data_IF_333025755398
#
_entry.id   IF_333025755398
#
_cell.length_a   1.000
_cell.length_b   1.000
_cell.length_c   1.000
_cell.angle_alpha   90.00
_cell.angle_beta   90.00
_cell.angle_gamma   90.00
#
_symmetry.space_group_name_H-M   'P 1'
#
loop_
_entity.id
_entity.type
_entity.pdbx_description
1 polymer ?
#
# COMPACT_ATOMS: atom_id res chain seq x y z
N UNK A 1 -2.20 -13.84 -5.49
CA UNK A 1 -3.73 -13.62 -6.25
C UNK A 1 -4.31 -15.25 -6.35
N UNK A 2 -6.01 -15.34 -5.84
CA UNK A 2 -6.45 -16.63 -5.86
C UNK A 2 -6.89 -16.67 -7.57
N UNK A 3 -6.98 -17.66 -7.88
CA UNK A 3 -7.52 -18.74 -8.63
C UNK A 3 -6.21 -18.19 -10.32
N UNK A 4 -5.49 -17.59 -10.14
CA UNK A 4 -4.46 -16.92 -11.25
C UNK A 4 -3.01 -18.18 -11.19
N UNK A 5 -3.39 -18.47 -12.75
CA UNK A 5 -2.35 -19.70 -13.05
C UNK A 5 -1.12 -18.77 -13.42
N UNK A 6 0.11 -19.65 -13.37
CA UNK A 6 1.43 -18.82 -13.66
C UNK A 6 1.46 -19.26 -15.51
N UNK A 7 1.80 -18.31 -16.34
CA UNK A 7 2.25 -17.78 -15.96
C UNK A 7 2.27 -15.94 -15.40
N UNK A 8 0.59 -16.13 -16.03
CA UNK A 8 0.05 -14.92 -15.40
C UNK A 8 0.26 -14.44 -14.13
N UNK A 9 0.40 -14.99 -13.25
CA UNK A 9 0.02 -14.81 -11.89
C UNK A 9 1.47 -14.26 -12.03
N UNK A 10 2.98 -14.98 -12.02
CA UNK A 10 4.40 -13.80 -11.57
C UNK A 10 3.95 -12.43 -12.48
N UNK A 11 4.36 -12.69 -13.93
CA UNK A 11 3.44 -11.11 -14.65
C UNK A 11 2.85 -10.08 -13.38
N UNK A 12 1.72 -10.93 -12.90
CA UNK A 12 0.66 -9.61 -12.31
C UNK A 12 1.44 -9.23 -11.07
N UNK A 13 2.41 -10.17 -10.45
CA UNK A 13 2.98 -9.67 -9.12
C UNK A 13 4.46 -9.00 -8.99
N UNK A 14 5.32 -8.82 -10.41
CA UNK A 14 6.47 -8.48 -10.34
C UNK A 14 6.64 -7.33 -11.55
N UNK A 15 5.66 -6.58 -11.96
CA UNK A 15 5.27 -5.59 -12.56
C UNK A 15 4.30 -4.53 -12.21
N UNK A 16 4.64 -3.35 -12.55
CA UNK A 16 3.27 -1.90 -12.53
C UNK A 16 2.33 -2.55 -13.10
N UNK A 17 1.15 -2.05 -13.02
CA UNK A 17 -0.03 -2.92 -13.75
C UNK A 17 -0.67 -1.57 -13.98
N UNK A 18 -0.45 -0.78 -15.45
CA UNK A 18 -1.45 0.35 -16.19
C UNK A 18 -2.36 -0.67 -17.46
N UNK A 19 -3.41 -0.46 -17.05
CA UNK A 19 -4.46 0.08 -16.32
C UNK A 19 -4.51 -1.24 -15.55
N UNK A 20 -5.61 -1.26 -14.11
CA UNK A 20 -5.67 -1.98 -13.50
C UNK A 20 -6.68 -3.28 -14.12
N UNK A 21 -6.70 -4.14 -13.46
CA UNK A 21 -7.22 -5.64 -13.94
C UNK A 21 -8.82 -6.28 -13.46
N UNK A 22 -9.52 -6.42 -13.73
CA UNK A 22 -10.92 -7.43 -13.34
C UNK A 22 -10.05 -8.94 -13.33
N UNK A 23 -10.29 -9.76 -11.80
CA UNK A 23 -10.24 -11.36 -12.10
C UNK A 23 -11.37 -11.65 -12.03
N UNK A 24 -11.63 -12.76 -12.69
CA UNK A 24 -13.71 -13.32 -12.52
C UNK A 24 -12.76 -14.73 -11.72
N UNK A 25 -13.45 -14.93 -11.46
CA UNK A 25 -13.38 -16.49 -10.59
C UNK A 25 -15.27 -16.98 -10.47
N UNK A 26 -15.41 -18.31 -11.43
CA UNK A 26 -16.56 -18.96 -10.83
C UNK A 26 -17.40 -18.93 -9.32
N UNK A 27 -18.04 -18.43 -9.41
CA UNK A 27 -19.15 -18.71 -7.80
C UNK A 27 -18.29 -17.28 -6.78
N UNK A 28 -17.44 -16.41 -7.51
CA UNK A 28 -17.31 -15.39 -6.69
C UNK A 28 -17.11 -14.54 -7.48
N UNK A 29 -17.32 -13.29 -6.37
CA UNK A 29 -17.51 -11.76 -6.53
C UNK A 29 -16.18 -11.19 -7.72
N UNK A 30 -16.32 -10.72 -8.95
CA UNK A 30 -15.51 -9.87 -9.18
C UNK A 30 -14.60 -8.97 -8.65
N UNK A 31 -13.15 -9.43 -8.51
CA UNK A 31 -11.94 -8.91 -7.58
C UNK A 31 -11.29 -7.46 -8.69
N UNK A 32 -11.35 -6.37 -8.56
CA UNK A 32 -10.38 -5.59 -8.77
C UNK A 32 -9.11 -5.21 -8.71
N UNK A 33 -7.87 -5.74 -9.39
CA UNK A 33 -6.75 -5.57 -8.92
C UNK A 33 -6.56 -4.11 -9.27
N UNK A 34 -5.93 -3.16 -8.01
CA UNK A 34 -5.69 -1.45 -8.84
C UNK A 34 -4.63 -1.88 -9.98
N UNK A 35 -4.57 -0.26 -10.64
CA UNK A 35 -3.56 0.04 -11.22
C UNK A 35 -1.87 0.68 -10.12
N UNK A 36 -1.07 0.56 -10.94
CA UNK A 36 0.28 0.96 -10.54
C UNK A 36 0.58 2.39 -11.02
N UNK A 37 -0.30 3.23 -11.97
CA UNK A 37 0.10 3.95 -12.94
C UNK A 37 1.26 4.85 -12.57
N UNK A 38 0.99 5.13 -11.57
CA UNK A 38 2.45 6.35 -10.45
C UNK A 38 3.54 5.51 -10.43
N UNK A 39 3.88 4.19 -10.15
CA UNK A 39 5.31 3.83 -10.53
C UNK A 39 5.67 3.01 -11.90
N UNK A 40 5.84 3.96 -12.40
CA UNK A 40 6.34 4.12 -13.53
C UNK A 40 7.62 3.33 -13.44
N UNK A 41 7.83 2.53 -14.58
CA UNK A 41 8.96 1.20 -14.53
C UNK A 41 10.52 2.23 -14.51
N UNK A 42 10.64 2.98 -15.89
CA UNK A 42 11.55 3.62 -16.33
C UNK A 42 11.89 4.71 -15.22
N UNK A 43 11.00 5.37 -14.35
CA UNK A 43 11.59 6.09 -12.85
C UNK A 43 12.01 5.20 -11.92
N UNK A 44 11.13 4.67 -11.59
CA UNK A 44 11.33 3.22 -10.38
C UNK A 44 12.71 2.84 -10.35
N UNK A 45 13.54 2.31 -11.73
CA UNK A 45 14.60 2.07 -11.51
C UNK A 45 15.63 2.86 -11.02
N UNK A 46 15.23 4.01 -11.08
CA UNK A 46 16.61 5.42 -10.98
C UNK A 46 16.49 5.81 -9.77
N UNK A 47 15.69 5.45 -8.95
CA UNK A 47 15.33 5.56 -7.83
C UNK A 47 15.66 4.25 -6.67
N UNK A 48 15.88 2.84 -7.03
CA UNK A 48 16.48 1.81 -5.92
C UNK A 48 17.36 2.08 -5.83
N UNK A 49 17.60 1.20 -4.49
CA UNK A 49 18.64 0.86 -3.82
C UNK A 49 19.12 -0.92 -3.90
N UNK A 50 20.08 -0.87 -2.94
CA UNK A 50 20.10 -2.77 -2.28
C UNK A 50 20.38 -3.73 -3.58
N UNK A 51 20.36 -3.18 -5.26
CA UNK A 51 20.79 -3.73 -6.16
C UNK A 51 19.16 -4.71 -6.45
N UNK A 52 17.77 -3.88 -6.11
CA UNK A 52 16.65 -4.15 -5.98
C UNK A 52 16.16 -3.76 -7.45
N UNK A 53 15.86 -4.97 -8.29
CA UNK A 53 15.12 -4.64 -9.05
C UNK A 53 13.53 -3.98 -9.20
N UNK A 54 13.31 -3.71 -10.15
CA UNK A 54 11.25 -3.61 -10.47
C UNK A 54 10.47 -4.62 -10.07
N UNK A 55 10.81 -5.78 -10.28
CA UNK A 55 9.87 -6.87 -9.77
C UNK A 55 10.27 -6.71 -8.29
N UNK A 56 11.38 -7.00 -7.43
CA UNK A 56 11.68 -7.41 -6.40
C UNK A 56 10.62 -5.89 -5.63
N UNK A 57 10.66 -4.77 -5.93
CA UNK A 57 9.99 -4.04 -5.39
C UNK A 57 8.47 -4.02 -5.56
N UNK A 58 8.33 -4.84 -7.02
CA UNK A 58 6.91 -4.74 -6.95
C UNK A 58 6.34 -6.05 -5.65
N UNK A 59 7.34 -7.11 -5.74
CA UNK A 59 6.84 -8.08 -4.80
C UNK A 59 6.49 -7.75 -3.39
N UNK A 60 7.96 -6.47 -2.91
CA UNK A 60 7.79 -5.72 -1.77
C UNK A 60 6.23 -4.96 -1.24
N UNK A 61 6.06 -4.45 -2.40
CA UNK A 61 4.49 -3.78 -2.47
C UNK A 61 3.40 -4.78 -1.79
N UNK A 62 3.35 -5.75 -2.66
CA UNK A 62 2.07 -6.61 -2.94
C UNK A 62 2.42 -8.23 -1.59
N UNK A 63 3.26 -7.95 -0.86
CA UNK A 63 3.49 -8.66 0.59
C UNK A 63 2.78 -8.14 1.42
N UNK A 64 2.42 -6.34 1.17
CA UNK A 64 1.88 -5.71 2.05
C UNK A 64 0.55 -4.91 2.11
N UNK A 65 -0.44 -5.10 3.44
CA UNK A 65 -1.87 -4.05 3.51
C UNK A 65 -0.80 -2.60 3.90
N UNK A 66 -1.71 -1.81 2.87
CA UNK A 66 -1.33 -0.11 3.42
C UNK A 66 -2.73 0.41 3.83
N UNK A 67 -2.22 1.10 4.71
CA UNK A 67 -3.52 2.14 5.96
C UNK A 67 -2.59 3.62 6.07
N UNK A 68 -3.87 4.54 5.69
CA UNK A 68 -4.10 6.14 5.83
C UNK A 68 -3.90 6.21 7.04
N UNK A 69 -2.51 7.26 7.59
CA UNK A 69 -2.39 7.24 9.21
C UNK A 69 -2.79 8.62 9.53
N UNK A 70 -4.06 9.20 8.44
CA UNK A 70 -4.71 10.08 8.75
C UNK A 70 -6.05 10.06 7.82
N UNK A 71 -7.12 10.74 8.11
CA UNK A 71 -8.19 11.20 7.37
C UNK A 71 -7.81 12.27 6.28
N UNK A 72 -6.58 12.62 6.69
CA UNK A 72 -6.17 14.15 5.37
C UNK A 72 -5.71 13.17 4.07
N UNK A 73 -4.91 11.91 4.47
CA UNK A 73 -4.38 11.46 3.85
C UNK A 73 -5.16 10.45 3.01
N UNK A 74 -5.61 9.80 3.40
CA UNK A 74 -7.11 9.15 3.13
C UNK A 74 -8.37 9.95 1.92
N UNK A 75 -8.46 10.87 2.26
CA UNK A 75 -9.39 12.31 1.31
C UNK A 75 -8.68 12.13 0.30
N UNK A 76 -7.41 12.67 0.20
CA UNK A 76 -6.16 12.94 -0.76
C UNK A 76 -6.52 11.77 -1.90
N UNK A 77 -5.97 10.96 -1.31
CA UNK A 77 -5.66 9.18 -2.01
C UNK A 77 -7.43 9.41 -2.86
N UNK A 78 -8.10 9.47 -2.01
CA UNK A 78 -9.56 9.32 -2.65
C UNK A 78 -10.26 10.09 -3.27
N UNK A 79 -9.83 11.49 -3.16
CA UNK A 79 -9.97 12.76 -4.28
C UNK A 79 -9.15 12.12 -6.08
N UNK A 80 -8.12 11.45 -5.70
CA UNK A 80 -7.11 11.39 -6.73
C UNK A 80 -7.67 10.48 -7.13
N UNK A 81 -8.44 9.45 -6.79
CA UNK A 81 -8.89 8.17 -7.16
C UNK A 81 -10.51 7.99 -8.00
N UNK A 82 -10.94 9.30 -7.35
CA UNK A 82 -12.63 9.09 -7.80
C UNK A 82 -12.33 10.19 -9.02
N UNK A 83 -11.37 11.13 -9.25
CA UNK A 83 -11.12 11.77 -10.99
C UNK A 83 -10.72 10.81 -11.22
N UNK A 84 -9.92 9.84 -11.66
CA UNK A 84 -9.79 8.65 -12.45
C UNK A 84 -10.65 7.55 -12.47
N UNK A 85 -12.37 7.59 -12.34
CA UNK A 85 -12.88 6.63 -12.14
C UNK A 85 -14.17 7.52 -13.33
N UNK A 86 -14.76 6.20 -14.26
CA UNK A 86 -15.88 6.64 -14.65
C UNK A 86 -17.11 7.11 -13.86
N UNK A 87 -18.01 7.87 -14.37
CA UNK A 87 -19.26 8.39 -13.47
C UNK A 87 -20.20 7.27 -13.08
N UNK A 88 -20.38 6.14 -13.62
CA UNK A 88 -21.44 4.85 -12.97
C UNK A 88 -20.61 3.92 -12.12
N UNK A 89 -19.29 4.12 -11.20
CA UNK A 89 -19.02 3.89 -10.45
C UNK A 89 -19.61 3.26 -9.18
N UNK A 90 -19.27 2.38 -8.52
CA UNK A 90 -20.17 2.30 -7.13
C UNK A 90 -19.32 2.76 -5.77
N UNK A 91 -19.85 3.51 -4.83
CA UNK A 91 -19.50 4.20 -4.17
C UNK A 91 -18.34 3.54 -3.08
N UNK A 92 -17.23 4.11 -2.57
CA UNK A 92 -16.30 3.41 -1.94
C UNK A 92 -16.37 3.19 -0.59
N UNK A 93 -16.27 1.95 0.27
CA UNK A 93 -16.32 1.56 1.72
C UNK A 93 -15.03 2.16 2.52
N UNK A 94 -15.26 2.53 3.04
CA UNK A 94 -13.37 2.86 4.00
C UNK A 94 -13.92 2.31 5.40
N UNK A 95 -13.31 1.46 5.45
CA UNK A 95 -13.26 0.81 7.02
C UNK A 95 -11.89 1.81 8.14
N UNK A 96 -12.70 2.04 9.16
CA UNK A 96 -12.21 3.09 10.10
C UNK A 96 -11.69 1.89 10.70
N UNK A 97 -10.15 1.90 11.45
CA UNK A 97 -9.50 1.11 11.95
C UNK A 97 -8.85 0.95 13.75
N UNK A 98 -9.51 0.67 14.54
CA UNK A 98 -8.72 0.60 15.81
C UNK A 98 -7.52 0.32 15.82
N UNK A 99 -6.94 1.41 15.90
CA UNK A 99 -5.17 1.12 16.10
C UNK A 99 -4.68 0.67 16.98
N UNK A 100 -5.16 0.89 18.09
CA UNK A 100 -4.75 0.24 19.24
C UNK A 100 -4.37 -1.62 19.24
N UNK A 101 -6.08 -1.81 19.05
CA UNK A 101 -6.06 -3.34 18.27
C UNK A 101 -5.24 -3.97 17.32
N UNK A 102 -5.28 -3.26 16.04
CA UNK A 102 -4.71 -3.91 14.96
C UNK A 102 -3.22 -3.95 15.46
N UNK A 103 -2.40 -2.78 16.49
CA UNK A 103 -1.10 -2.58 15.99
C UNK A 103 -0.95 -3.87 17.49
N UNK A 104 -1.90 -3.47 18.85
CA UNK A 104 -1.57 -5.26 19.79
C UNK A 104 -1.32 -6.11 19.11
N UNK A 105 -2.22 -6.96 17.97
CA UNK A 105 -1.97 -8.29 17.14
C UNK A 105 -1.04 -8.24 16.39
N UNK A 106 -0.85 -7.15 15.70
CA UNK A 106 0.03 -7.30 14.39
C UNK A 106 1.40 -6.34 14.65
N UNK A 107 1.57 -6.23 15.84
CA UNK A 107 3.00 -5.37 16.17
C UNK A 107 4.23 -5.95 15.71
N UNK A 108 4.53 -7.40 15.26
CA UNK A 108 5.56 -8.19 15.18
C UNK A 108 5.43 -7.98 13.40
N UNK A 109 4.80 -7.42 12.61
CA UNK A 109 4.55 -7.65 11.20
C UNK A 109 3.79 -5.73 11.07
N UNK A 110 4.07 -4.91 11.66
CA UNK A 110 3.78 -3.58 11.34
C UNK A 110 5.28 -3.14 11.11
N UNK A 111 5.37 -2.57 10.01
CA UNK A 111 6.09 -1.27 8.98
C UNK A 111 6.31 -0.02 8.98
N UNK A 112 6.43 1.04 8.79
CA UNK A 112 6.11 2.23 8.64
C UNK A 112 6.91 2.34 7.54
N UNK A 113 6.09 3.85 6.32
CA UNK A 113 7.16 4.07 5.56
C UNK A 113 6.44 5.52 5.86
N UNK A 114 7.59 6.43 5.18
CA UNK A 114 7.76 7.78 5.77
C UNK A 114 7.68 8.61 3.57
N UNK A 115 7.41 7.75 3.12
CA UNK A 115 6.52 7.97 1.58
C UNK A 115 5.72 7.40 0.98
N UNK A 116 4.91 7.91 0.47
CA UNK A 116 4.01 7.11 -0.70
C UNK A 116 5.05 6.14 -1.49
N UNK A 117 4.60 4.67 -1.05
CA UNK A 117 5.83 3.78 -1.42
C UNK A 117 4.89 3.35 -2.67
N UNK A 118 4.16 3.64 -3.45
CA UNK A 118 3.15 3.47 -4.43
C UNK A 118 3.29 4.70 -5.47
N UNK A 119 3.96 5.72 -5.36
CA UNK A 119 4.34 6.70 -6.50
C UNK A 119 5.72 6.73 -6.50
N UNK A 120 6.17 6.72 -7.93
CA UNK A 120 7.43 7.54 -8.13
C UNK A 120 7.52 8.65 -8.97
N UNK A 121 6.87 8.68 -9.51
CA UNK A 121 6.59 10.01 -10.86
C UNK A 121 7.13 11.30 -10.31
N UNK A 122 6.58 11.84 -9.08
CA UNK A 122 6.95 13.05 -8.39
C UNK A 122 8.31 13.08 -7.62
N UNK A 123 9.23 13.54 -7.33
CA UNK A 123 10.43 13.67 -6.65
C UNK A 123 10.10 12.34 -6.05
N UNK A 124 10.85 11.60 -6.63
CA UNK A 124 11.14 10.29 -6.59
C UNK A 124 12.38 9.87 -5.43
N UNK A 125 11.70 9.69 -4.17
CA UNK A 125 12.26 9.64 -3.52
C UNK A 125 13.62 7.88 -3.63
N UNK A 126 14.70 7.92 -2.51
CA UNK A 126 15.74 6.45 -2.30
C UNK A 126 14.15 5.41 -1.89
N UNK A 127 14.44 4.38 -2.55
CA UNK A 127 13.80 2.79 -2.18
C UNK A 127 14.15 1.70 -1.97
N UNK A 128 14.42 1.16 -1.13
CA UNK A 128 15.17 0.00 -1.12
C UNK A 128 14.88 -0.78 0.65
N UNK A 129 15.31 -1.76 1.02
CA UNK A 129 14.59 -2.74 1.86
C UNK A 129 14.42 -1.79 3.15
N UNK A 130 15.31 -1.05 3.48
CA UNK A 130 14.91 -0.24 4.62
C UNK A 130 13.54 0.43 4.16
N UNK A 131 13.14 1.09 3.32
CA UNK A 131 11.92 1.66 3.12
C UNK A 131 10.86 1.38 3.67
N UNK A 132 10.40 0.19 4.28
CA UNK A 132 9.78 -0.22 5.17
C UNK A 132 10.57 -0.27 6.11
N UNK A 133 10.32 0.17 7.56
CA UNK A 133 11.05 0.24 8.76
C UNK A 133 9.84 -0.27 10.22
N UNK A 134 10.12 -1.64 10.52
CA UNK A 134 9.48 -2.51 11.63
C UNK A 134 9.42 -1.41 12.65
N UNK A 135 7.81 -1.54 12.68
CA UNK A 135 7.44 -0.21 13.65
C UNK A 135 7.98 -0.45 15.10
N UNK A 136 8.32 -1.38 16.11
CA UNK A 136 9.42 -1.47 16.95
C UNK A 136 11.05 -1.23 17.14
N UNK A 137 11.51 -0.63 15.73
CA UNK A 137 12.85 -0.50 15.39
C UNK A 137 13.49 0.49 16.55
N UNK A 138 12.60 1.60 16.09
CA UNK A 138 13.05 2.99 16.85
C UNK A 138 11.64 3.41 17.53
N UNK A 139 12.06 3.92 18.39
CA UNK A 139 11.14 4.92 19.68
C UNK A 139 10.28 5.90 18.89
N UNK A 140 9.00 6.60 18.52
CA UNK A 140 8.65 7.59 17.88
C UNK A 140 9.89 8.97 18.05
N UNK A 141 9.98 9.17 19.00
CA UNK A 141 11.06 10.37 19.42
C UNK A 141 12.61 10.29 18.02
N UNK A 142 12.93 9.08 18.34
CA UNK A 142 14.06 8.50 17.71
C UNK A 142 13.70 8.85 15.94
N UNK A 143 12.56 8.01 15.88
CA UNK A 143 12.28 7.90 14.17
C UNK A 143 11.89 9.71 13.68
N UNK A 144 11.70 10.20 14.77
CA UNK A 144 11.24 11.82 14.28
C UNK A 144 12.55 12.66 13.98
N UNK A 145 13.11 12.39 14.99
CA UNK A 145 14.58 12.96 14.91
C UNK A 145 15.32 12.53 13.53
N UNK A 146 15.46 11.42 12.65
CA UNK A 146 16.04 10.93 11.59
C UNK A 146 15.27 11.59 10.34
N UNK A 147 14.29 11.86 10.49
CA UNK A 147 13.42 12.58 8.82
C UNK A 147 13.13 13.87 9.36
N UNK A 148 13.78 14.90 10.20
CA UNK A 148 14.26 16.34 10.44
C UNK A 148 12.74 16.89 11.38
N UNK A 149 12.74 15.95 12.20
CA UNK A 149 11.86 16.65 13.63
C UNK A 149 10.20 16.99 13.45
N UNK A 150 10.02 17.17 12.16
CA UNK A 150 8.58 16.88 11.87
C UNK A 150 8.10 16.28 10.40
N UNK A 151 7.88 14.88 11.60
CA UNK A 151 7.95 14.23 10.39
C UNK A 151 6.31 13.16 10.95
N UNK A 152 5.10 13.45 9.78
CA UNK A 152 4.37 12.37 9.52
C UNK A 152 4.65 11.03 9.07
N UNK A 153 4.27 9.94 10.09
CA UNK A 153 4.28 8.84 9.18
C UNK A 153 3.25 8.83 7.78
N UNK A 154 3.61 8.36 6.91
CA UNK A 154 2.62 8.42 5.93
C UNK A 154 2.28 7.45 5.25
N UNK A 155 2.31 6.09 5.63
CA UNK A 155 2.04 4.88 5.21
C UNK A 155 1.90 4.14 6.58
N UNK A 156 1.03 3.42 7.44
CA UNK A 156 1.30 1.78 8.14
C UNK A 156 1.08 0.90 7.33
N UNK A 157 1.95 -0.03 7.62
CA UNK A 157 1.43 -1.36 6.37
C UNK A 157 1.72 -2.84 7.09
N UNK A 158 1.04 -3.77 7.12
CA UNK A 158 1.01 -4.51 7.54
C UNK A 158 1.13 -6.22 7.03
N UNK A 159 2.47 -7.06 6.87
CA UNK A 159 2.93 -7.78 6.13
C UNK A 159 2.38 -8.65 6.03
N UNK A 160 2.54 -9.69 5.36
CA UNK A 160 1.63 -10.65 4.68
C UNK A 160 -0.49 -10.50 5.08
N UNK A 161 -0.58 -9.54 5.28
CA UNK A 161 -2.02 -9.29 5.42
C UNK A 161 -2.52 -9.17 6.93
N UNK A 162 -3.88 -8.63 6.72
CA UNK A 162 -4.22 -8.64 8.05
C UNK A 162 -5.82 -10.00 7.78
N UNK A 163 -6.05 -11.02 8.44
CA UNK A 163 -7.07 -11.81 7.93
C UNK A 163 -8.51 -11.96 8.88
N UNK A 164 -8.38 -11.01 10.14
CA UNK A 164 -9.36 -10.73 10.49
C UNK A 164 -9.63 -9.48 11.00
N UNK A 165 -9.57 -8.53 9.71
CA UNK A 165 -9.64 -7.16 9.14
C UNK A 165 -10.77 -6.67 10.69
N UNK A 166 -12.12 -7.31 10.64
CA UNK A 166 -13.01 -7.17 11.11
C UNK A 166 -12.87 -6.93 12.52
N UNK A 167 -11.89 -7.41 13.48
CA UNK A 167 -12.55 -7.37 14.63
C UNK A 167 -11.80 -6.16 14.64
N UNK A 168 -10.83 -4.89 13.97
CA UNK A 168 -10.52 -4.21 14.03
C UNK A 168 -11.43 -3.14 13.77
N UNK A 169 -12.19 -3.13 12.75
CA UNK A 169 -13.07 -2.29 12.38
C UNK A 169 -14.03 -1.50 13.71
N UNK A 170 -14.05 -0.20 13.60
CA UNK A 170 -14.57 0.79 14.47
C UNK A 170 -15.63 1.54 13.74
N UNK A 171 -15.79 2.07 12.34
CA UNK A 171 -16.57 2.42 11.64
C UNK A 171 -16.68 2.22 9.96
N UNK A 172 -17.75 2.20 9.58
CA UNK A 172 -17.52 1.96 7.88
C UNK A 172 -17.85 3.09 7.29
N UNK A 173 -17.35 3.70 6.84
CA UNK A 173 -17.83 5.29 5.49
C UNK A 173 -18.20 4.56 4.38
N UNK A 174 -19.24 5.08 3.95
CA UNK A 174 -19.58 5.63 2.52
C UNK A 174 -18.80 6.98 1.62
N UNK A 175 -17.87 6.43 1.01
CA UNK A 175 -17.33 7.90 0.26
C UNK A 175 -17.60 8.07 -1.41
#
# INVERSE_FOLDING_TARGET
>A
LYGVAEPERSCLSSQPRPPGIILKHPGLIDVKLNDNMPLKASILVKCLDDDLSVADWMHLLNERVFFWTTEENMLNHLQAFLRNRDGGSPPIEVLVIDTLSLATEYSGQIELCAINSGVAIRNAARRGVQTFTPMMKHDYKTWRKLRGKVDKIKELTVLHGVKNIEAHVVEVLQK
#
